data_IF_169652960640
#
_entry.id   IF_169652960640
#
_cell.length_a   1.000
_cell.length_b   1.000
_cell.length_c   1.000
_cell.angle_alpha   90.00
_cell.angle_beta   90.00
_cell.angle_gamma   90.00
#
_symmetry.space_group_name_H-M   'P 1'
#
loop_
_entity.id
_entity.type
_entity.pdbx_description
1 polymer ?
#
# COMPACT_ATOMS: atom_id res chain seq x y z
N UNK A 1 -3.31 13.85 10.87
CA UNK A 1 -3.17 12.35 11.31
C UNK A 1 -1.59 11.96 11.45
N UNK A 2 -1.05 12.00 10.21
CA UNK A 2 0.72 11.29 10.06
C UNK A 2 1.32 11.69 11.34
N UNK A 3 1.66 12.77 11.73
CA UNK A 3 2.47 13.19 12.91
C UNK A 3 2.16 12.54 14.19
N UNK A 4 1.04 11.86 14.57
CA UNK A 4 0.85 11.55 15.52
C UNK A 4 0.82 10.13 15.43
N UNK A 5 0.48 9.69 14.66
CA UNK A 5 0.96 7.94 13.98
C UNK A 5 2.48 7.76 13.88
N UNK A 6 3.06 8.97 13.21
CA UNK A 6 4.69 8.57 13.19
C UNK A 6 4.96 8.93 14.46
N UNK A 7 5.19 9.29 15.54
CA UNK A 7 5.38 9.69 16.97
C UNK A 7 5.46 8.55 17.51
N UNK A 8 3.95 7.70 17.30
CA UNK A 8 3.52 6.52 18.54
C UNK A 8 4.35 5.43 18.25
N UNK A 9 4.84 5.40 16.70
CA UNK A 9 5.61 4.09 16.04
C UNK A 9 7.00 4.38 16.52
N UNK A 10 7.53 5.22 16.15
CA UNK A 10 8.56 5.80 16.55
C UNK A 10 8.86 5.26 18.55
N UNK A 11 8.09 5.37 19.03
CA UNK A 11 7.91 5.61 20.59
C UNK A 11 8.24 4.26 20.34
N UNK A 12 7.62 2.97 19.75
CA UNK A 12 7.34 1.98 19.93
C UNK A 12 8.58 1.13 19.16
N UNK A 13 9.77 2.02 18.65
CA UNK A 13 10.67 1.55 18.18
C UNK A 13 10.39 1.10 16.53
N UNK A 14 9.53 1.38 15.79
CA UNK A 14 9.08 1.11 14.50
C UNK A 14 8.90 2.62 13.62
N UNK A 15 10.04 3.19 13.27
CA UNK A 15 10.09 4.43 12.71
C UNK A 15 9.51 4.26 11.22
N UNK A 16 8.55 5.32 10.87
CA UNK A 16 8.19 5.41 9.30
C UNK A 16 8.85 5.85 8.75
N UNK A 17 9.14 5.10 7.27
CA UNK A 17 10.40 5.95 6.25
C UNK A 17 9.45 6.85 5.37
N UNK A 18 8.37 6.12 5.00
CA UNK A 18 7.83 6.96 4.12
C UNK A 18 5.85 6.82 4.13
N UNK A 19 4.94 7.82 3.57
CA UNK A 19 3.83 7.38 3.12
C UNK A 19 3.16 7.53 2.13
N UNK A 20 2.73 6.38 1.38
CA UNK A 20 2.43 6.38 0.01
C UNK A 20 0.44 6.18 0.10
N UNK A 21 0.38 7.14 -0.93
CA UNK A 21 -1.34 6.90 -0.69
C UNK A 21 -2.20 7.46 -2.26
N UNK A 22 -3.41 6.68 -2.71
CA UNK A 22 -3.55 7.11 -4.12
C UNK A 22 -5.27 7.52 -3.27
N UNK A 23 -5.43 8.84 -3.92
CA UNK A 23 -6.55 9.69 -3.67
C UNK A 23 -7.59 9.29 -4.96
N UNK A 24 -7.39 8.64 -6.07
CA UNK A 24 -8.54 8.08 -7.17
C UNK A 24 -8.82 6.85 -6.92
N UNK A 25 -10.31 7.02 -7.72
CA UNK A 25 -10.87 6.04 -7.77
C UNK A 25 -12.08 6.22 -8.87
N UNK A 26 -11.82 5.39 -9.87
CA UNK A 26 -13.23 5.74 -11.44
C UNK A 26 -14.18 6.12 -11.04
N UNK A 27 -14.82 5.77 -9.99
CA UNK A 27 -16.25 6.33 -9.08
C UNK A 27 -16.09 6.71 -7.96
N UNK A 28 -15.18 7.55 -8.17
CA UNK A 28 -15.41 8.98 -7.14
C UNK A 28 -15.94 9.73 -7.39
N UNK A 29 -16.64 10.26 -5.90
CA UNK A 29 -17.55 11.91 -6.36
C UNK A 29 -16.75 12.97 -6.61
N UNK A 30 -15.46 13.15 -6.39
CA UNK A 30 -14.32 14.35 -7.10
C UNK A 30 -14.26 13.90 -8.35
N UNK A 31 -14.77 15.09 -9.33
CA UNK A 31 -14.24 14.65 -10.86
C UNK A 31 -12.41 14.61 -10.96
N UNK A 32 -12.40 15.59 -10.50
CA UNK A 32 -10.55 15.78 -10.35
C UNK A 32 -9.93 14.17 -10.07
N UNK A 33 -10.40 13.57 -8.90
CA UNK A 33 -9.93 12.08 -8.84
C UNK A 33 -10.54 10.83 -9.19
N UNK A 34 -11.46 11.27 -10.09
CA UNK A 34 -12.82 10.32 -10.76
C UNK A 34 -11.76 9.59 -11.87
N UNK A 35 -11.05 9.33 -11.96
CA UNK A 35 -9.30 8.95 -13.14
C UNK A 35 -9.00 7.63 -12.50
N UNK A 36 -8.96 6.44 -13.91
CA UNK A 36 -8.06 5.22 -13.88
C UNK A 36 -6.79 5.76 -13.37
N UNK A 37 -5.79 5.47 -12.54
CA UNK A 37 -4.48 5.49 -12.67
C UNK A 37 -3.60 3.71 -11.86
N UNK A 38 -2.21 4.47 -11.94
CA UNK A 38 -1.41 3.40 -11.64
C UNK A 38 -0.88 3.27 -9.73
N UNK A 39 -1.72 4.34 -9.45
CA UNK A 39 -1.28 3.96 -7.74
C UNK A 39 -2.17 2.93 -6.91
N UNK A 40 -3.65 3.20 -7.48
CA UNK A 40 -4.58 2.54 -6.77
C UNK A 40 -4.75 1.03 -7.18
N UNK A 41 -3.95 0.32 -5.81
CA UNK A 41 -4.26 -1.13 -5.62
C UNK A 41 -5.69 -1.88 -6.12
N UNK A 42 -5.50 -2.63 -7.10
CA UNK A 42 -4.24 -3.45 -7.02
C UNK A 42 -2.66 -3.29 -7.86
N UNK A 43 -3.09 -1.79 -8.34
CA UNK A 43 -2.31 -1.60 -9.06
C UNK A 43 -0.27 -1.03 -7.97
N UNK A 44 0.89 -1.33 -8.53
CA UNK A 44 1.96 -1.26 -7.90
C UNK A 44 2.52 0.11 -8.00
N UNK A 45 1.54 0.79 -8.39
CA UNK A 45 2.54 2.19 -8.78
C UNK A 45 3.01 2.88 -7.19
N UNK A 46 2.20 2.82 -6.11
CA UNK A 46 2.87 3.00 -4.76
C UNK A 46 3.69 2.64 -4.48
N UNK A 47 3.96 1.17 -4.17
CA UNK A 47 4.85 0.50 -4.30
C UNK A 47 6.32 0.69 -4.66
N UNK A 48 6.03 0.71 -5.98
CA UNK A 48 7.18 1.09 -7.11
C UNK A 48 7.92 2.50 -7.01
N UNK A 49 6.92 3.45 -6.42
CA UNK A 49 7.39 4.47 -5.91
C UNK A 49 8.29 4.80 -5.03
N UNK A 50 7.70 4.13 -3.84
CA UNK A 50 8.68 3.57 -2.40
C UNK A 50 10.18 3.34 -2.71
N UNK A 51 9.97 2.09 -3.58
CA UNK A 51 11.39 1.38 -3.91
C UNK A 51 12.01 2.78 -4.60
N UNK A 52 11.68 3.49 -5.32
CA UNK A 52 12.40 4.67 -5.76
C UNK A 52 12.90 5.46 -4.68
N UNK A 53 12.14 6.11 -4.39
CA UNK A 53 12.23 7.05 -2.81
C UNK A 53 12.87 6.48 -1.92
N UNK A 54 12.92 5.32 -1.66
CA UNK A 54 13.61 4.45 -0.20
C UNK A 54 14.96 3.77 -0.55
N UNK A 55 14.80 3.22 -2.04
CA UNK A 55 15.82 2.70 -2.50
C UNK A 55 16.30 1.55 -2.12
N UNK A 56 14.99 0.69 -1.99
CA UNK A 56 14.84 -0.89 -1.30
C UNK A 56 14.74 -1.56 -2.59
N UNK A 57 14.88 -2.82 -1.73
CA UNK A 57 14.69 -4.42 -3.25
C UNK A 57 13.35 -4.52 -2.55
N UNK A 58 12.03 -4.25 -3.56
CA UNK A 58 10.71 -5.17 -3.46
C UNK A 58 10.73 -6.94 -3.75
N UNK A 59 12.23 -7.65 -4.44
CA UNK A 59 11.85 -8.76 -4.11
C UNK A 59 12.73 -9.22 -3.47
N UNK A 60 13.05 -8.26 -2.66
CA UNK A 60 13.28 -9.06 -0.69
C UNK A 60 12.16 -8.34 0.19
N UNK A 61 11.38 -7.37 -0.16
CA UNK A 61 10.55 -6.65 0.54
C UNK A 61 9.03 -8.22 1.05
N UNK A 62 8.23 -7.51 2.18
CA UNK A 62 6.98 -7.91 1.94
C UNK A 62 5.95 -6.71 1.73
N UNK A 63 4.86 -6.70 1.61
CA UNK A 63 3.65 -6.46 1.54
C UNK A 63 2.71 -7.03 2.68
N UNK A 64 2.33 -6.37 3.76
CA UNK A 64 1.15 -7.21 4.60
C UNK A 64 0.06 -5.90 4.71
N UNK A 65 -1.15 -6.73 4.62
CA UNK A 65 -2.69 -6.49 3.55
C UNK A 65 -3.76 -7.49 4.36
N UNK A 66 -5.09 -6.80 4.61
CA UNK A 66 -5.92 -7.47 4.78
C UNK A 66 -7.09 -7.42 3.69
N UNK A 67 -6.59 -7.06 2.25
CA UNK A 67 -7.44 -7.09 1.31
C UNK A 67 -6.34 -7.75 -0.08
N UNK A 68 -7.55 -8.56 -0.73
CA UNK A 68 -7.11 -9.05 -2.14
C UNK A 68 -6.02 -8.44 -3.19
N UNK A 69 -6.60 -6.72 -3.08
CA UNK A 69 -6.02 -6.02 -3.96
C UNK A 69 -4.31 -5.80 -3.30
N UNK A 70 -4.25 -6.03 -2.30
CA UNK A 70 -2.64 -5.87 -1.91
C UNK A 70 -1.72 -7.22 -2.00
N UNK A 71 -2.48 -8.03 -1.93
CA UNK A 71 -1.70 -9.59 -2.73
C UNK A 71 -1.33 -9.32 -4.13
N UNK A 72 -2.52 -9.02 -4.81
CA UNK A 72 -1.99 -8.77 -6.13
C UNK A 72 -1.19 -6.99 -6.21
N UNK A 73 -1.23 -6.47 -5.96
CA UNK A 73 -0.15 -5.45 -5.89
C UNK A 73 1.12 -5.94 -5.85
N UNK A 74 1.25 -6.81 -4.50
CA UNK A 74 2.30 -7.33 -4.19
C UNK A 74 3.27 -7.96 -5.15
N UNK A 75 2.55 -9.49 -5.83
CA UNK A 75 2.70 -9.74 -7.25
C UNK A 75 3.13 -8.91 -8.04
N UNK A 76 1.92 -7.90 -8.64
CA UNK A 76 2.55 -6.72 -9.73
C UNK A 76 3.98 -6.42 -9.50
N UNK A 77 4.17 -5.74 -8.37
CA UNK A 77 5.60 -5.13 -7.78
C UNK A 77 6.39 -6.23 -7.83
N UNK A 78 6.40 -7.34 -7.50
CA UNK A 78 7.65 -8.48 -7.57
C UNK A 78 7.95 -8.55 -6.52
N UNK A 79 6.70 -8.10 -5.13
CA UNK A 79 7.22 -8.29 -3.85
C UNK A 79 6.53 -9.38 -3.58
N UNK A 80 6.80 -9.96 -1.70
CA UNK A 80 6.52 -11.03 -1.53
C UNK A 80 5.17 -10.37 -0.67
N UNK A 81 4.00 -11.41 -0.19
CA UNK A 81 2.72 -10.55 0.51
C UNK A 81 2.27 -11.79 1.64
N UNK A 82 1.74 -10.95 2.39
CA UNK A 82 0.85 -11.48 3.69
C UNK A 82 -0.43 -10.92 3.44
N UNK A 83 -1.48 -11.95 3.63
CA UNK A 83 -2.52 -11.75 3.86
C UNK A 83 -2.84 -12.01 5.46
N UNK A 84 -3.62 -10.57 6.14
CA UNK A 84 -3.94 -11.21 7.40
C UNK A 84 -5.25 -11.53 7.63
N UNK A 85 -5.14 -12.39 8.29
CA UNK A 85 -6.57 -13.32 8.73
C UNK A 85 -6.91 -12.44 10.17
N UNK A 86 -8.32 -11.37 10.07
CA UNK A 86 -8.89 -10.56 10.93
C UNK A 86 -9.83 -11.08 11.22
N UNK A 87 -10.35 -11.28 10.36
CA UNK A 87 -12.39 -11.28 10.39
C UNK A 87 -12.70 -10.41 9.49
N UNK A 88 -12.01 -9.42 8.44
CA UNK A 88 -11.92 -8.41 7.83
C UNK A 88 -11.42 -9.19 5.89
N UNK A 89 -10.67 -9.64 6.02
CA UNK A 89 -9.78 -10.61 4.95
C UNK A 89 -11.52 -10.51 3.52
N UNK A 90 -11.09 -9.96 2.57
CA UNK A 90 -11.80 -10.62 1.33
C UNK A 90 -10.87 -11.49 0.63
N UNK A 91 -12.02 -12.73 0.77
CA UNK A 91 -11.80 -14.22 -0.10
C UNK A 91 -11.73 -13.69 -1.80
N UNK A 92 -11.16 -14.67 -2.39
CA UNK A 92 -11.05 -15.28 -3.45
C UNK A 92 -12.51 -16.07 -3.63
N UNK A 93 -13.37 -15.79 -4.69
CA UNK A 93 -14.51 -16.59 -4.87
C UNK A 93 -13.81 -17.77 -5.51
#
# INVERSE_FOLDING_TARGET
>A
MKRCLEMKLAEAGAPISGFYYCPHHPQGAVAEYAIECECRKPRPGMLLQAAIDLEIDLGRSWLIGDILDDIEAAKAAGCRAVLLNNGHETEWA
#
